data_IF_296662049751
#
_entry.id   IF_296662049751
#
_cell.length_a   1.000
_cell.length_b   1.000
_cell.length_c   1.000
_cell.angle_alpha   90.00
_cell.angle_beta   90.00
_cell.angle_gamma   90.00
#
_symmetry.space_group_name_H-M   'P 1'
#
loop_
_entity.id
_entity.type
_entity.pdbx_description
1 polymer ?
#
# COMPACT_ATOMS: atom_id res chain seq x y z
N UNK A 1 47.00 21.49 -21.96
CA UNK A 1 47.57 21.43 -23.67
C UNK A 1 46.06 20.70 -24.43
N UNK A 2 45.63 21.20 -25.62
CA UNK A 2 44.79 21.04 -26.15
C UNK A 2 45.44 19.76 -26.40
N UNK A 3 44.04 18.33 -26.65
CA UNK A 3 44.26 16.94 -26.92
C UNK A 3 44.21 17.12 -28.82
N UNK A 4 44.88 16.44 -29.05
CA UNK A 4 45.14 16.60 -30.83
C UNK A 4 45.76 17.78 -31.59
N UNK A 5 46.37 18.42 -31.00
CA UNK A 5 47.45 19.60 -31.45
C UNK A 5 48.68 19.08 -31.20
N UNK A 6 49.76 19.03 -32.57
CA UNK A 6 50.97 19.14 -32.42
C UNK A 6 51.88 20.05 -31.63
N UNK A 7 52.98 19.46 -30.85
CA UNK A 7 53.60 20.28 -30.07
C UNK A 7 55.20 19.84 -30.57
N UNK A 8 56.35 21.04 -30.65
CA UNK A 8 57.39 20.68 -30.78
C UNK A 8 57.83 20.79 -29.23
N UNK A 9 58.96 19.83 -28.99
CA UNK A 9 59.75 19.73 -27.71
C UNK A 9 61.19 20.12 -28.73
N UNK A 10 61.78 20.79 -27.82
CA UNK A 10 63.61 20.58 -28.39
C UNK A 10 64.14 20.93 -27.43
N UNK A 11 65.62 21.01 -27.70
CA UNK A 11 66.39 21.22 -26.47
C UNK A 11 67.84 21.99 -27.75
N UNK A 12 68.81 22.72 -27.42
CA UNK A 12 69.43 23.87 -28.01
C UNK A 12 70.79 22.90 -27.60
N UNK A 13 71.76 23.05 -28.17
CA UNK A 13 73.27 22.93 -27.79
C UNK A 13 74.20 23.52 -28.76
N UNK A 14 75.50 24.00 -28.10
CA UNK A 14 76.30 24.73 -28.72
C UNK A 14 77.68 23.50 -29.39
N UNK A 15 77.22 22.32 -28.78
CA UNK A 15 78.19 21.03 -28.81
C UNK A 15 77.64 20.37 -29.39
N UNK A 16 78.41 19.00 -29.39
CA UNK A 16 77.46 17.44 -30.23
C UNK A 16 76.19 17.26 -29.88
N UNK A 17 75.49 16.70 -30.48
CA UNK A 17 74.13 16.51 -30.15
C UNK A 17 73.65 14.87 -30.71
N UNK A 18 73.26 13.98 -30.00
CA UNK A 18 72.62 12.62 -30.15
C UNK A 18 71.67 12.24 -31.38
N UNK A 19 71.60 11.44 -32.46
CA UNK A 19 70.70 11.35 -33.33
C UNK A 19 70.88 9.71 -33.66
N UNK A 20 69.39 9.24 -33.99
CA UNK A 20 69.45 7.68 -35.13
C UNK A 20 68.10 8.49 -35.98
N UNK A 21 69.06 7.94 -37.51
CA UNK A 21 68.61 8.29 -38.47
C UNK A 21 67.02 7.41 -38.58
N UNK A 22 66.39 7.77 -39.59
CA UNK A 22 65.17 6.54 -40.10
C UNK A 22 64.29 6.14 -39.15
N UNK A 23 64.51 6.90 -37.56
CA UNK A 23 63.64 6.58 -36.55
C UNK A 23 62.45 6.77 -36.50
N UNK A 24 61.69 8.11 -37.06
CA UNK A 24 60.54 8.48 -37.42
C UNK A 24 60.35 8.12 -38.69
N UNK A 25 60.77 7.01 -39.27
CA UNK A 25 60.20 6.66 -40.79
C UNK A 25 58.95 5.90 -40.95
N UNK A 26 58.71 5.33 -39.68
CA UNK A 26 57.04 5.48 -39.47
C UNK A 26 56.84 6.43 -38.43
N UNK A 27 55.56 6.39 -38.57
CA UNK A 27 54.84 6.62 -36.72
C UNK A 27 54.93 6.34 -35.37
N UNK A 28 55.28 6.56 -34.29
CA UNK A 28 56.01 6.04 -33.33
C UNK A 28 54.42 6.48 -32.15
N UNK A 29 54.32 5.52 -31.39
CA UNK A 29 53.23 5.66 -30.32
C UNK A 29 53.96 5.52 -29.25
N UNK A 30 53.59 6.02 -27.88
CA UNK A 30 54.23 6.04 -26.50
C UNK A 30 53.76 4.62 -26.07
N UNK A 31 54.28 4.17 -24.77
CA UNK A 31 54.12 3.02 -24.27
C UNK A 31 52.94 3.34 -23.29
N UNK A 32 52.48 4.17 -23.34
CA UNK A 32 50.66 4.47 -22.97
C UNK A 32 50.11 5.66 -23.61
N UNK A 33 50.24 5.09 -24.74
CA UNK A 33 49.42 5.30 -26.37
C UNK A 33 49.03 7.09 -26.49
N UNK A 34 49.73 7.68 -24.91
CA UNK A 34 48.66 8.84 -25.38
C UNK A 34 49.80 10.06 -25.83
N UNK A 35 50.90 10.01 -26.10
CA UNK A 35 51.77 10.48 -26.99
C UNK A 35 51.98 9.42 -28.25
N UNK A 36 51.70 10.72 -29.24
CA UNK A 36 52.05 10.07 -30.81
C UNK A 36 53.24 10.77 -31.47
N UNK A 37 53.79 10.30 -32.46
CA UNK A 37 54.67 11.32 -32.89
C UNK A 37 54.26 10.43 -34.81
N UNK A 38 53.88 11.43 -35.33
CA UNK A 38 53.66 11.42 -37.08
C UNK A 38 55.34 10.65 -38.16
N UNK A 39 54.86 10.63 -39.03
CA UNK A 39 55.90 9.84 -40.09
C UNK A 39 56.82 11.49 -40.44
N UNK A 40 57.63 11.61 -40.22
CA UNK A 40 59.23 12.84 -40.08
C UNK A 40 59.22 13.77 -38.94
N UNK A 41 58.30 13.39 -38.08
CA UNK A 41 58.21 13.91 -36.70
C UNK A 41 59.82 14.62 -36.48
N UNK A 42 60.62 13.79 -36.68
CA UNK A 42 61.79 14.67 -36.38
C UNK A 42 62.42 15.59 -37.00
N UNK A 43 62.65 16.80 -36.38
CA UNK A 43 62.76 17.94 -36.26
C UNK A 43 63.83 19.15 -35.86
N UNK A 44 65.08 19.95 -36.43
CA UNK A 44 65.52 20.37 -36.41
C UNK A 44 65.87 22.03 -36.90
N UNK A 45 66.30 22.92 -36.46
CA UNK A 45 66.61 23.83 -36.86
C UNK A 45 68.76 24.20 -36.96
N UNK A 46 69.05 24.67 -37.51
CA UNK A 46 70.34 25.60 -37.59
C UNK A 46 70.66 26.64 -37.28
N UNK A 47 71.52 27.05 -36.62
CA UNK A 47 71.49 28.67 -35.35
C UNK A 47 71.58 28.71 -34.49
N UNK A 48 71.11 30.15 -33.74
CA UNK A 48 71.07 29.84 -32.49
C UNK A 48 70.21 28.92 -31.34
N UNK A 49 70.62 28.44 -30.47
CA UNK A 49 69.42 27.75 -29.56
C UNK A 49 68.25 28.63 -29.08
N UNK A 50 66.95 28.20 -29.24
CA UNK A 50 65.71 28.67 -28.93
C UNK A 50 64.68 28.96 -30.26
N UNK A 51 65.58 29.01 -31.30
CA UNK A 51 64.53 28.70 -32.59
C UNK A 51 63.85 28.01 -33.16
N UNK A 52 62.27 27.82 -32.55
CA UNK A 52 61.13 26.42 -33.88
C UNK A 52 61.93 26.20 -34.27
N UNK A 53 62.15 24.33 -33.96
CA UNK A 53 62.63 23.27 -35.42
C UNK A 53 61.42 22.89 -36.38
N UNK A 54 62.12 23.67 -37.49
CA UNK A 54 61.41 23.13 -38.75
C UNK A 54 61.75 22.26 -40.00
N UNK A 55 62.95 22.13 -39.57
CA UNK A 55 63.69 21.33 -40.88
C UNK A 55 63.51 19.87 -40.54
N UNK A 56 63.44 18.94 -41.28
CA UNK A 56 64.17 17.75 -40.96
C UNK A 56 65.22 16.78 -41.57
N UNK A 57 65.91 16.26 -41.12
CA UNK A 57 66.80 14.95 -41.74
C UNK A 57 66.77 13.93 -42.10
N UNK A 58 66.34 12.78 -42.64
CA UNK A 58 66.54 11.45 -42.63
C UNK A 58 65.09 11.33 -41.51
N UNK A 59 64.23 11.79 -41.33
CA UNK A 59 63.44 11.18 -39.94
C UNK A 59 64.20 10.72 -38.44
N UNK A 60 64.55 11.53 -38.73
CA UNK A 60 66.05 11.24 -37.28
C UNK A 60 65.37 11.52 -35.76
N UNK A 61 65.69 10.87 -35.08
CA UNK A 61 65.19 11.11 -33.63
C UNK A 61 66.49 11.53 -32.65
N UNK A 62 66.29 12.93 -32.21
CA UNK A 62 67.41 13.45 -31.32
C UNK A 62 67.45 13.54 -30.04
N UNK A 63 66.80 12.49 -29.39
CA UNK A 63 66.60 11.84 -28.31
C UNK A 63 66.69 12.71 -27.12
N UNK A 64 65.13 14.11 -27.63
CA UNK A 64 64.53 14.56 -26.52
C UNK A 64 63.33 14.26 -26.07
N UNK A 65 62.98 14.39 -25.52
CA UNK A 65 61.65 13.67 -24.73
C UNK A 65 61.17 14.48 -23.63
N UNK A 66 59.69 14.76 -23.65
CA UNK A 66 58.43 14.91 -22.31
C UNK A 66 58.19 14.38 -21.62
N UNK A 67 58.29 14.92 -20.12
CA UNK A 67 57.20 14.45 -19.30
C UNK A 67 56.17 14.64 -19.33
N UNK A 68 54.89 13.81 -20.00
CA UNK A 68 53.31 14.45 -19.73
C UNK A 68 52.31 13.75 -18.68
N UNK A 69 51.69 14.78 -18.01
CA UNK A 69 50.93 14.15 -17.10
C UNK A 69 49.73 14.51 -17.79
N UNK A 70 48.88 13.53 -17.73
CA UNK A 70 47.62 14.06 -18.19
C UNK A 70 46.94 14.87 -16.96
N UNK A 71 46.07 15.47 -17.06
CA UNK A 71 44.72 15.53 -15.89
C UNK A 71 44.35 14.97 -16.28
N UNK A 72 43.43 14.57 -14.84
CA UNK A 72 42.27 13.51 -14.77
C UNK A 72 41.36 14.07 -15.36
N UNK A 73 40.40 13.61 -15.78
CA UNK A 73 38.87 14.03 -16.12
C UNK A 73 38.65 14.58 -14.94
N UNK A 74 37.24 15.89 -15.31
CA UNK A 74 36.63 16.06 -14.29
C UNK A 74 35.52 15.00 -13.98
N UNK A 75 35.58 14.93 -12.52
CA UNK A 75 34.16 13.77 -11.78
C UNK A 75 32.85 14.47 -12.58
N UNK A 76 32.24 13.23 -12.59
CA UNK A 76 30.70 13.19 -13.24
C UNK A 76 30.09 13.06 -12.22
N UNK A 77 28.85 13.26 -11.74
CA UNK A 77 28.25 13.02 -11.13
C UNK A 77 27.62 11.90 -11.31
N UNK A 78 26.86 10.80 -10.35
CA UNK A 78 25.72 10.11 -10.73
C UNK A 78 24.42 10.37 -11.04
N UNK A 79 24.29 9.30 -12.18
CA UNK A 79 22.68 9.78 -12.63
C UNK A 79 21.66 8.88 -12.11
N UNK A 80 20.13 8.78 -12.36
CA UNK A 80 19.60 7.92 -11.82
C UNK A 80 19.14 7.03 -13.63
N UNK A 81 18.43 5.77 -13.28
CA UNK A 81 18.37 4.97 -14.46
C UNK A 81 17.18 4.65 -14.54
N UNK A 82 16.44 5.27 -13.61
CA UNK A 82 14.65 4.99 -13.84
C UNK A 82 13.85 4.44 -14.65
N UNK A 83 13.04 3.78 -14.80
CA UNK A 83 12.50 3.25 -16.38
C UNK A 83 11.23 4.20 -16.41
N UNK A 84 10.97 4.91 -14.77
CA UNK A 84 9.88 5.95 -15.16
C UNK A 84 10.13 6.87 -13.49
N UNK A 85 9.29 7.35 -13.07
CA UNK A 85 9.09 8.40 -11.88
C UNK A 85 7.85 7.94 -10.97
N UNK A 86 7.15 6.90 -11.75
CA UNK A 86 5.97 6.70 -10.91
C UNK A 86 6.30 5.11 -10.83
N UNK A 87 5.49 4.64 -9.79
CA UNK A 87 5.92 2.94 -9.60
C UNK A 87 4.31 2.78 -8.97
N UNK A 88 4.31 1.43 -9.17
CA UNK A 88 2.74 0.88 -8.87
C UNK A 88 3.19 -0.28 -7.90
N UNK A 89 2.34 -0.58 -6.69
CA UNK A 89 2.94 -1.31 -5.77
C UNK A 89 1.41 -1.67 -4.67
N UNK A 90 1.36 -2.98 -5.26
CA UNK A 90 -0.06 -3.50 -4.21
C UNK A 90 0.30 -3.52 -2.74
N UNK A 91 -0.77 -3.20 -1.95
CA UNK A 91 -0.90 -3.12 -0.51
C UNK A 91 -0.24 -4.52 0.10
N UNK A 92 0.09 -4.43 1.69
CA UNK A 92 -0.21 -5.55 2.24
C UNK A 92 1.62 -5.94 2.24
N UNK A 93 2.46 -4.97 1.62
CA UNK A 93 3.98 -5.14 1.47
C UNK A 93 4.90 -4.38 1.93
N UNK A 94 6.02 -4.30 2.57
CA UNK A 94 6.89 -3.08 2.65
C UNK A 94 7.53 -2.95 1.28
N UNK A 95 8.21 -4.10 0.78
CA UNK A 95 8.97 -3.60 -0.59
C UNK A 95 8.04 -2.93 -1.69
N UNK A 96 8.82 -1.20 -1.90
CA UNK A 96 7.64 0.12 -3.01
C UNK A 96 8.43 0.11 -4.00
N UNK A 97 9.63 0.30 -4.27
CA UNK A 97 10.35 0.19 -5.68
C UNK A 97 11.95 -0.58 -5.43
N UNK A 98 12.86 -0.71 -6.28
CA UNK A 98 14.06 -0.36 -6.52
C UNK A 98 14.89 0.86 -7.47
N UNK A 99 15.50 1.08 -6.76
CA UNK A 99 15.99 2.52 -7.43
C UNK A 99 17.15 2.39 -7.74
N UNK A 100 17.54 2.72 -9.22
CA UNK A 100 18.68 2.36 -9.76
C UNK A 100 19.57 4.08 -10.32
N UNK A 101 20.71 3.57 -10.86
CA UNK A 101 21.54 4.79 -11.10
C UNK A 101 22.92 4.15 -11.12
N UNK A 102 23.65 5.15 -12.08
CA UNK A 102 24.98 4.76 -12.56
C UNK A 102 26.15 5.79 -11.95
N UNK A 103 26.82 5.54 -12.04
CA UNK A 103 27.79 6.86 -12.04
C UNK A 103 29.09 6.77 -13.33
N UNK A 104 29.44 7.33 -14.29
CA UNK A 104 30.18 7.79 -15.09
C UNK A 104 31.31 7.34 -15.35
N UNK A 105 31.81 8.23 -13.83
CA UNK A 105 33.53 7.69 -13.84
C UNK A 105 33.63 6.19 -13.27
N UNK A 106 32.39 5.32 -12.82
CA UNK A 106 32.47 4.27 -11.85
C UNK A 106 32.57 4.44 -10.47
N UNK A 107 32.57 5.48 -10.17
CA UNK A 107 32.43 5.81 -8.29
C UNK A 107 31.36 5.11 -7.85
N UNK A 108 31.80 4.95 -6.30
CA UNK A 108 31.15 4.41 -5.49
C UNK A 108 29.79 5.74 -5.03
N UNK A 109 28.34 5.53 -4.90
CA UNK A 109 27.62 6.54 -4.66
C UNK A 109 26.45 5.69 -3.84
N UNK A 110 25.89 6.67 -2.61
CA UNK A 110 25.02 6.57 -1.52
C UNK A 110 23.52 7.02 -2.41
N UNK A 111 22.33 5.95 -1.89
CA UNK A 111 20.98 6.37 -1.93
C UNK A 111 20.42 7.15 -0.91
N UNK A 112 19.75 8.16 -0.70
CA UNK A 112 19.16 8.29 0.49
C UNK A 112 17.55 9.11 -0.41
N UNK A 113 16.75 8.96 0.95
CA UNK A 113 15.48 10.10 0.93
C UNK A 113 15.90 11.17 1.35
N UNK A 114 15.38 12.38 0.11
CA UNK A 114 16.12 13.85 0.61
C UNK A 114 14.84 14.48 0.99
N UNK A 115 13.61 13.87 0.88
CA UNK A 115 12.23 14.62 1.05
C UNK A 115 11.05 13.86 0.39
N UNK A 116 10.26 14.93 0.13
CA UNK A 116 9.32 14.41 -0.17
C UNK A 116 7.71 14.79 1.06
N UNK A 117 6.89 14.82 0.59
CA UNK A 117 5.70 15.34 1.25
C UNK A 117 5.37 13.66 2.18
N UNK A 118 5.29 12.41 1.85
CA UNK A 118 5.59 11.10 2.25
C UNK A 118 6.84 10.69 2.62
N UNK A 119 8.13 11.79 3.29
CA UNK A 119 9.36 10.81 2.90
C UNK A 119 9.33 9.71 4.34
N UNK A 120 8.64 10.42 5.20
CA UNK A 120 8.42 9.63 6.14
C UNK A 120 7.92 8.58 6.64
N UNK A 121 7.07 8.06 5.35
CA UNK A 121 6.65 6.71 5.21
C UNK A 121 7.40 5.52 4.54
N UNK A 122 8.83 6.38 4.14
CA UNK A 122 9.74 5.22 3.27
C UNK A 122 11.39 5.08 4.29
N UNK A 123 12.16 3.97 3.44
CA UNK A 123 13.24 3.70 3.99
C UNK A 123 13.93 3.50 2.87
N UNK A 124 15.39 3.72 2.49
CA UNK A 124 15.88 2.99 1.58
C UNK A 124 17.24 2.73 1.99
N UNK A 125 17.23 1.47 1.10
CA UNK A 125 18.64 0.62 1.24
C UNK A 125 20.08 2.06 0.39
N UNK A 126 20.74 2.78 1.26
CA UNK A 126 21.82 3.07 1.06
C UNK A 126 22.82 2.51 -0.05
N UNK A 127 22.66 1.68 -0.45
CA UNK A 127 23.61 0.46 -1.44
C UNK A 127 23.02 0.07 -2.52
N UNK A 128 21.96 -0.94 -2.08
CA UNK A 128 21.03 -1.08 -3.40
C UNK A 128 20.13 -1.04 -3.73
N UNK A 129 19.96 0.35 -3.19
CA UNK A 129 19.16 1.83 -3.79
C UNK A 129 17.19 0.44 -3.72
N UNK A 130 17.08 -0.20 -2.79
CA UNK A 130 15.77 -0.93 -2.13
C UNK A 130 15.06 0.08 -1.30
N UNK A 131 14.17 0.79 -2.07
CA UNK A 131 13.04 1.75 -1.38
C UNK A 131 11.70 0.71 -0.96
N UNK A 132 11.73 1.01 0.85
CA UNK A 132 10.47 0.38 1.12
C UNK A 132 9.65 1.23 2.25
N UNK A 133 8.62 0.66 2.58
CA UNK A 133 7.32 1.69 3.37
C UNK A 133 8.25 1.42 4.66
N UNK A 134 7.85 2.38 5.37
CA UNK A 134 8.29 2.07 6.97
C UNK A 134 7.34 1.66 8.04
N UNK A 135 6.06 1.52 7.38
CA UNK A 135 4.98 0.35 7.82
C UNK A 135 4.50 0.02 6.73
N UNK A 136 3.28 -1.23 6.84
CA UNK A 136 2.74 -1.50 5.13
C UNK A 136 1.86 -0.90 5.34
N UNK A 137 1.30 -0.48 3.80
CA UNK A 137 0.76 -0.12 3.34
C UNK A 137 -0.60 -0.75 3.50
N UNK A 138 -1.69 0.01 3.86
CA UNK A 138 -3.46 -0.75 3.90
C UNK A 138 -4.04 0.24 2.38
N UNK A 139 -5.10 -0.03 2.06
CA UNK A 139 -5.10 0.76 0.54
C UNK A 139 -6.86 1.35 1.38
N UNK A 140 -7.07 1.04 2.36
CA UNK A 140 -8.71 1.29 3.01
C UNK A 140 -8.42 2.36 3.83
N UNK A 141 -7.23 1.78 4.58
CA UNK A 141 -6.55 3.24 5.47
C UNK A 141 -5.52 4.14 4.80
N UNK A 142 -5.22 4.54 4.20
CA UNK A 142 -4.38 6.10 3.75
C UNK A 142 -3.42 5.96 4.30
N UNK A 143 -2.31 6.27 4.54
CA UNK A 143 -1.14 6.83 5.68
C UNK A 143 -0.38 8.47 5.04
N UNK A 144 -0.68 8.51 3.79
CA UNK A 144 -0.38 9.62 2.95
C UNK A 144 -0.64 10.55 3.49
N UNK A 145 0.19 11.95 3.19
CA UNK A 145 -0.55 12.97 3.40
C UNK A 145 -1.76 13.58 3.51
N UNK A 146 -1.84 13.55 2.16
CA UNK A 146 -3.19 14.02 1.30
C UNK A 146 -4.77 12.63 1.58
N UNK A 147 -4.23 11.21 1.73
CA UNK A 147 -5.07 10.06 2.10
C UNK A 147 -5.50 9.88 0.67
N UNK A 148 -4.52 9.58 -0.37
CA UNK A 148 -5.33 9.01 -1.74
C UNK A 148 -4.08 8.24 -2.38
N UNK A 149 -3.34 7.32 -1.42
CA UNK A 149 -2.91 6.09 -1.44
C UNK A 149 -1.49 6.92 -2.91
N UNK A 150 -1.46 8.00 -2.97
CA UNK A 150 -0.25 8.18 -4.12
C UNK A 150 0.71 8.96 -2.93
N UNK A 151 1.93 8.16 -2.62
CA UNK A 151 2.97 8.53 -2.36
C UNK A 151 4.03 9.24 -2.62
N UNK A 152 4.70 10.48 -1.81
CA UNK A 152 5.29 11.70 -2.85
C UNK A 152 6.58 11.68 -2.13
N UNK A 153 7.68 11.35 -3.21
CA UNK A 153 9.21 10.88 -2.33
C UNK A 153 10.30 11.43 -3.02
N UNK A 154 11.03 12.36 -2.33
CA UNK A 154 11.99 13.12 -3.08
C UNK A 154 13.30 12.21 -2.74
N UNK A 155 13.94 11.92 -3.74
CA UNK A 155 15.09 10.67 -3.60
C UNK A 155 16.80 11.37 -4.13
N UNK A 156 17.54 11.27 -3.34
CA UNK A 156 19.12 11.38 -3.76
C UNK A 156 20.20 10.36 -4.09
N UNK A 157 21.01 10.62 -4.84
CA UNK A 157 22.19 9.85 -5.17
C UNK A 157 23.30 10.82 -5.20
N UNK A 158 24.81 10.15 -4.23
CA UNK A 158 25.58 11.07 -4.17
C UNK A 158 26.68 10.22 -3.67
N UNK A 159 27.76 10.81 -4.72
CA UNK A 159 29.43 10.04 -4.97
C UNK A 159 30.05 10.90 -3.97
N UNK A 160 29.84 11.72 -2.93
CA UNK A 160 30.38 12.89 -1.66
C UNK A 160 31.10 13.66 -2.74
N UNK A 161 31.24 13.86 -3.88
CA UNK A 161 31.98 14.34 -4.80
C UNK A 161 31.47 15.88 -5.19
N UNK A 162 30.50 15.47 -5.86
CA UNK A 162 29.49 16.51 -6.62
C UNK A 162 28.56 16.73 -5.30
N UNK A 163 27.50 17.56 -5.48
CA UNK A 163 26.47 17.80 -5.34
C UNK A 163 25.70 16.77 -5.33
N UNK A 164 24.78 16.60 -4.34
CA UNK A 164 23.70 15.48 -4.78
C UNK A 164 22.96 15.58 -5.77
N UNK A 165 22.58 14.60 -6.54
CA UNK A 165 21.72 14.51 -7.56
C UNK A 165 20.31 14.08 -7.21
N UNK A 166 18.88 14.75 -7.37
CA UNK A 166 17.88 14.76 -6.90
C UNK A 166 16.62 13.91 -7.90
N UNK A 167 15.54 13.48 -7.57
CA UNK A 167 14.57 12.79 -8.22
C UNK A 167 13.24 12.35 -7.49
N UNK A 168 12.70 13.35 -7.64
CA UNK A 168 11.02 13.04 -7.47
C UNK A 168 10.38 11.71 -8.02
N UNK A 169 9.72 11.06 -7.43
CA UNK A 169 8.92 10.19 -7.44
C UNK A 169 7.64 9.71 -7.42
N UNK A 170 6.36 9.44 -7.64
CA UNK A 170 5.76 8.56 -6.79
C UNK A 170 5.46 7.37 -6.93
N UNK A 171 4.53 6.98 -5.70
CA UNK A 171 3.96 5.22 -5.24
C UNK A 171 3.13 5.15 -5.23
N UNK A 172 1.90 4.64 -6.02
CA UNK A 172 0.89 4.42 -5.58
C UNK A 172 0.35 2.96 -5.26
N UNK A 173 -0.11 3.00 -4.75
CA UNK A 173 -0.45 1.91 -3.37
C UNK A 173 -2.13 1.24 -4.27
N UNK A 174 -1.83 0.12 -4.55
CA UNK A 174 -3.02 -0.78 -5.51
C UNK A 174 -3.95 -1.12 -4.24
N UNK A 175 -5.01 -1.43 -4.05
CA UNK A 175 -6.21 -2.54 -3.69
C UNK A 175 -5.78 -4.18 -4.42
N UNK A 176 -5.80 -4.58 -3.44
CA UNK A 176 -5.70 -6.20 -3.52
C UNK A 176 -6.73 -6.61 -3.12
N UNK A 177 -7.31 -7.26 -4.00
CA UNK A 177 -8.81 -7.75 -3.65
C UNK A 177 -8.20 -9.48 -2.91
N UNK A 178 -7.54 -9.51 -1.95
CA UNK A 178 -7.26 -10.29 -1.21
C UNK A 178 -7.88 -10.71 0.30
N UNK A 179 -8.90 -10.20 0.88
CA UNK A 179 -10.04 -10.15 1.44
C UNK A 179 -10.98 -11.08 0.89
N UNK A 180 -11.38 -12.56 1.19
CA UNK A 180 -12.34 -13.29 0.98
C UNK A 180 -13.22 -11.93 1.11
N UNK A 181 -13.96 -12.03 0.29
CA UNK A 181 -15.63 -11.06 0.35
C UNK A 181 -15.71 -11.11 1.82
N UNK A 182 -16.39 -10.44 2.15
CA UNK A 182 -16.22 -9.88 3.98
C UNK A 182 -17.29 -11.28 4.74
N UNK A 183 -16.81 -12.22 5.23
CA UNK A 183 -17.58 -12.98 6.28
C UNK A 183 -18.25 -12.12 6.84
N UNK A 184 -19.38 -12.03 6.53
CA UNK A 184 -20.14 -11.41 6.94
C UNK A 184 -20.90 -12.44 8.51
N UNK A 185 -20.24 -11.61 9.28
CA UNK A 185 -20.64 -12.32 10.88
C UNK A 185 -21.82 -12.41 11.23
N UNK A 186 -22.86 -13.53 11.60
CA UNK A 186 -23.86 -13.21 11.54
C UNK A 186 -23.97 -14.19 13.39
N UNK A 187 -25.19 -13.48 13.99
CA UNK A 187 -25.38 -14.12 15.35
C UNK A 187 -25.38 -16.24 15.48
N UNK A 188 -26.34 -16.13 13.81
CA UNK A 188 -26.76 -17.77 14.31
C UNK A 188 -26.18 -18.75 12.55
N UNK A 189 -25.64 -19.43 12.68
CA UNK A 189 -25.02 -20.35 12.14
C UNK A 189 -26.32 -20.69 10.42
N UNK A 190 -25.50 -21.23 9.53
CA UNK A 190 -26.62 -21.95 8.43
C UNK A 190 -27.80 -23.04 8.71
N UNK A 191 -26.68 -23.60 9.78
CA UNK A 191 -28.34 -25.07 10.07
C UNK A 191 -28.87 -24.32 11.22
N UNK A 192 -28.95 -23.10 12.16
CA UNK A 192 -29.58 -22.89 13.33
C UNK A 192 -31.16 -22.67 13.10
N UNK A 193 -32.00 -22.95 13.34
CA UNK A 193 -33.65 -22.71 13.05
C UNK A 193 -34.64 -22.38 14.26
N UNK A 194 -35.98 -22.11 14.33
CA UNK A 194 -36.95 -21.95 15.17
C UNK A 194 -37.37 -23.26 15.26
N UNK A 195 -37.79 -23.41 17.04
CA UNK A 195 -37.99 -24.80 17.12
C UNK A 195 -39.77 -24.39 16.78
N UNK A 196 -40.16 -23.33 16.74
CA UNK A 196 -41.38 -23.29 16.57
C UNK A 196 -41.79 -22.00 15.32
N UNK A 197 -42.03 -22.25 14.47
CA UNK A 197 -41.70 -21.49 13.05
C UNK A 197 -43.56 -20.72 13.15
N UNK A 198 -44.44 -20.85 13.76
CA UNK A 198 -45.69 -20.03 13.46
C UNK A 198 -46.07 -19.85 15.04
N UNK A 199 -46.57 -18.81 15.21
CA UNK A 199 -47.79 -18.57 16.24
C UNK A 199 -49.39 -18.59 16.15
N UNK A 200 -50.25 -18.58 16.86
CA UNK A 200 -52.04 -17.60 16.92
C UNK A 200 -51.85 -17.30 17.29
N UNK A 201 -50.89 -16.28 17.96
CA UNK A 201 -51.09 -14.65 19.11
C UNK A 201 -51.46 -13.76 17.84
N UNK A 202 -52.56 -12.91 18.43
CA UNK A 202 -53.21 -11.72 17.49
C UNK A 202 -52.68 -10.34 18.34
N UNK A 203 -51.53 -10.37 19.30
CA UNK A 203 -50.84 -9.18 19.34
C UNK A 203 -49.81 -9.08 18.62
N UNK A 204 -49.76 -7.26 18.71
CA UNK A 204 -48.73 -6.84 17.76
C UNK A 204 -47.43 -6.98 18.77
N UNK A 205 -46.30 -7.30 18.32
CA UNK A 205 -45.30 -7.12 18.82
C UNK A 205 -43.81 -6.39 18.19
N UNK A 206 -43.03 -5.80 18.67
CA UNK A 206 -41.68 -5.78 18.46
C UNK A 206 -40.67 -6.31 18.93
N UNK A 207 -40.18 -7.55 18.26
CA UNK A 207 -39.80 -8.80 18.95
C UNK A 207 -37.78 -8.73 18.33
N UNK A 208 -36.96 -8.79 19.18
CA UNK A 208 -35.48 -8.27 18.93
C UNK A 208 -34.40 -9.31 19.88
N UNK A 209 -33.37 -9.54 19.76
CA UNK A 209 -32.16 -9.99 20.10
C UNK A 209 -31.38 -8.43 20.64
N UNK A 210 -30.94 -8.65 22.10
CA UNK A 210 -29.68 -8.53 22.50
C UNK A 210 -28.13 -8.77 22.08
N UNK A 211 -27.60 -8.01 21.58
CA UNK A 211 -25.83 -8.40 21.18
C UNK A 211 -24.68 -7.35 21.39
N UNK A 212 -24.21 -8.19 21.62
CA UNK A 212 -22.41 -7.23 21.37
C UNK A 212 -21.69 -7.82 20.16
N UNK A 213 -20.58 -7.05 19.69
CA UNK A 213 -19.84 -7.21 18.84
C UNK A 213 -18.44 -7.37 19.55
N UNK A 214 -17.38 -8.43 19.13
CA UNK A 214 -16.24 -8.27 20.27
C UNK A 214 -15.06 -7.20 19.13
N UNK A 215 -15.64 -6.98 17.72
CA UNK A 215 -14.86 -5.95 17.17
C UNK A 215 -15.73 -4.79 16.73
N UNK A 216 -14.58 -3.56 16.65
CA UNK A 216 -15.42 -2.92 15.71
C UNK A 216 -15.84 -3.08 14.38
N UNK A 217 -17.04 -2.41 13.76
CA UNK A 217 -17.29 -3.23 12.36
C UNK A 217 -18.79 -2.08 12.04
N UNK A 218 -18.92 -2.68 10.46
CA UNK A 218 -20.83 -2.36 10.22
C UNK A 218 -22.19 -3.03 10.42
N UNK A 219 -22.86 -2.82 10.99
CA UNK A 219 -24.18 -3.54 10.38
C UNK A 219 -24.38 -3.16 8.88
N UNK A 220 -24.79 -4.53 7.95
CA UNK A 220 -25.20 -4.03 6.65
C UNK A 220 -26.05 -4.30 6.20
N UNK A 221 -27.12 -5.38 6.60
CA UNK A 221 -28.05 -5.88 6.59
C UNK A 221 -28.81 -6.45 8.63
N UNK A 222 -30.20 -6.14 8.36
CA UNK A 222 -31.23 -7.01 9.49
C UNK A 222 -32.21 -8.37 8.49
N UNK A 223 -32.25 -9.48 9.65
CA UNK A 223 -32.69 -10.44 9.04
C UNK A 223 -33.61 -10.65 10.35
N UNK A 224 -35.06 -11.32 9.68
CA UNK A 224 -35.68 -12.09 10.82
C UNK A 224 -35.95 -13.10 9.82
N UNK A 225 -36.52 -14.47 11.09
CA UNK A 225 -37.21 -15.87 10.36
C UNK A 225 -38.49 -15.70 10.11
N UNK A 226 -38.85 -16.37 8.77
CA UNK A 226 -40.22 -16.23 8.29
C UNK A 226 -40.57 -18.11 8.16
N UNK A 227 -41.83 -18.29 9.16
CA UNK A 227 -42.15 -19.61 8.61
C UNK A 227 -42.70 -20.18 7.91
N UNK A 228 -42.32 -21.39 7.47
CA UNK A 228 -42.87 -22.06 6.24
C UNK A 228 -44.51 -22.20 5.90
N UNK A 229 -44.93 -22.10 7.49
CA UNK A 229 -46.08 -22.21 7.49
C UNK A 229 -47.20 -20.56 7.49
N UNK A 230 -46.42 -19.56 7.21
CA UNK A 230 -46.38 -17.81 6.94
C UNK A 230 -46.43 -18.11 5.85
N UNK A 231 -45.73 -18.44 5.17
CA UNK A 231 -44.80 -18.11 3.31
C UNK A 231 -46.11 -18.43 2.57
N UNK A 232 -47.46 -18.12 2.71
CA UNK A 232 -48.68 -18.69 2.18
C UNK A 232 -49.17 -16.79 1.07
N UNK A 233 -48.80 -15.93 1.64
CA UNK A 233 -49.20 -14.48 1.45
C UNK A 233 -47.89 -13.56 1.02
N UNK A 234 -47.98 -12.24 0.79
CA UNK A 234 -47.24 -11.38 0.54
C UNK A 234 -47.05 -10.70 2.17
N UNK A 235 -45.97 -10.74 3.09
CA UNK A 235 -45.80 -9.78 3.86
C UNK A 235 -44.49 -8.86 3.55
N UNK A 236 -44.91 -7.68 4.65
CA UNK A 236 -44.14 -6.60 4.41
C UNK A 236 -43.38 -7.00 5.84
N UNK A 237 -42.00 -6.69 6.43
CA UNK A 237 -41.91 -6.23 8.09
C UNK A 237 -40.75 -5.33 8.02
N UNK A 238 -40.74 -4.37 8.85
CA UNK A 238 -40.08 -3.62 9.17
C UNK A 238 -38.79 -4.25 10.22
N UNK A 239 -37.72 -3.69 10.16
CA UNK A 239 -36.37 -4.51 11.02
C UNK A 239 -35.89 -3.07 11.81
N UNK A 240 -35.74 -3.21 12.50
CA UNK A 240 -34.74 -2.22 13.11
C UNK A 240 -33.53 -1.93 14.48
N UNK A 241 -32.19 -1.45 14.55
CA UNK A 241 -31.40 -1.51 15.08
C UNK A 241 -31.32 -0.31 15.91
N UNK A 242 -31.28 -0.80 17.39
CA UNK A 242 -31.06 0.27 18.29
C UNK A 242 -29.95 0.23 19.23
N UNK A 243 -29.31 1.21 19.80
CA UNK A 243 -28.30 1.33 21.14
C UNK A 243 -29.47 0.57 22.19
N UNK A 244 -28.23 -0.12 22.94
CA UNK A 244 -28.44 -1.03 23.85
C UNK A 244 -29.58 0.21 25.41
N UNK A 245 -29.53 1.27 24.83
CA UNK A 245 -30.82 2.36 25.42
C UNK A 245 -31.33 2.39 25.00
N UNK A 246 -31.92 1.91 24.04
CA UNK A 246 -33.37 2.50 22.73
C UNK A 246 -33.33 3.50 21.98
N UNK A 247 -31.87 4.14 21.51
CA UNK A 247 -31.71 4.86 20.75
C UNK A 247 -31.52 4.45 19.81
N UNK A 248 -32.65 4.60 18.58
CA UNK A 248 -33.15 3.77 17.12
C UNK A 248 -31.84 4.53 16.00
N UNK A 249 -30.76 3.46 15.78
CA UNK A 249 -29.66 3.96 14.65
C UNK A 249 -30.20 3.53 13.06
N UNK A 250 -31.33 2.60 13.14
CA UNK A 250 -31.39 2.41 11.31
C UNK A 250 -32.88 1.43 11.79
N UNK A 251 -33.52 2.05 10.56
CA UNK A 251 -34.70 0.62 9.81
C UNK A 251 -34.28 0.27 8.56
N UNK A 252 -34.76 -0.90 8.31
CA UNK A 252 -34.60 -0.97 6.65
C UNK A 252 -36.22 -2.45 6.87
N UNK A 253 -37.12 -1.80 5.49
CA UNK A 253 -38.06 -2.97 5.43
C UNK A 253 -37.51 -4.06 4.46
N UNK A 254 -38.43 -5.07 4.32
CA UNK A 254 -38.34 -6.41 3.31
C UNK A 254 -39.73 -6.94 3.31
N UNK A 255 -40.07 -7.07 1.38
CA UNK A 255 -41.04 -7.56 1.39
C UNK A 255 -40.97 -9.01 0.79
N UNK A 256 -41.50 -10.11 1.43
CA UNK A 256 -41.35 -11.55 1.27
C UNK A 256 -42.74 -11.88 0.58
N UNK A 257 -42.56 -12.61 -0.95
CA UNK A 257 -43.75 -12.61 -1.24
C UNK A 257 -43.84 -14.33 -0.80
N UNK A 258 -45.21 -14.91 -1.84
CA UNK A 258 -45.54 -16.20 -1.90
C UNK A 258 -44.75 -17.42 -1.50
N UNK A 259 -44.34 -18.33 -0.98
CA UNK A 259 -43.19 -19.30 -0.89
C UNK A 259 -42.00 -18.89 -0.23
N UNK A 260 -42.08 -17.73 -0.12
CA UNK A 260 -40.56 -17.57 0.46
C UNK A 260 -40.60 -17.64 2.32
N UNK A 261 -39.42 -18.75 2.92
CA UNK A 261 -39.73 -18.62 4.14
C UNK A 261 -38.37 -18.85 4.55
N UNK A 262 -37.72 -19.56 5.66
CA UNK A 262 -36.41 -19.00 6.56
C UNK A 262 -36.07 -17.51 6.27
N UNK A 263 -35.18 -17.46 6.53
CA UNK A 263 -34.34 -15.91 6.41
C UNK A 263 -34.74 -15.29 5.90
N UNK A 264 -35.36 -13.79 5.98
CA UNK A 264 -35.62 -12.59 5.21
C UNK A 264 -34.89 -11.60 5.67
N UNK A 265 -33.97 -11.20 4.42
CA UNK A 265 -33.20 -10.24 4.93
C UNK A 265 -33.21 -8.64 4.06
N UNK A 266 -33.41 -7.87 5.08
CA UNK A 266 -33.36 -5.89 5.10
C UNK A 266 -31.98 -5.43 4.76
N UNK A 267 -31.48 -4.92 3.56
CA UNK A 267 -30.58 -4.55 3.26
C UNK A 267 -30.65 -3.30 4.05
N UNK A 268 -29.70 -2.39 4.74
CA UNK A 268 -29.62 -0.95 5.17
C UNK A 268 -29.28 -0.27 3.87
N UNK A 269 -29.66 1.03 4.12
CA UNK A 269 -29.20 1.93 3.16
C UNK A 269 -28.24 2.74 3.34
N UNK A 270 -28.08 2.41 4.65
CA UNK A 270 -26.46 3.39 5.24
C UNK A 270 -26.06 1.92 5.98
N UNK A 271 -24.89 1.47 5.90
CA UNK A 271 -24.38 1.08 6.86
C UNK A 271 -24.11 1.48 8.32
N UNK A 272 -24.51 0.59 9.60
CA UNK A 272 -24.40 1.63 10.67
C UNK A 272 -23.20 1.06 11.51
N UNK A 273 -22.20 1.98 12.12
CA UNK A 273 -21.22 1.44 12.93
C UNK A 273 -21.51 1.19 14.03
N UNK A 274 -21.04 -0.04 14.61
CA UNK A 274 -20.98 -0.66 15.77
C UNK A 274 -19.65 -0.12 16.58
N UNK A 275 -19.35 0.22 17.96
CA UNK A 275 -18.09 0.15 18.69
C UNK A 275 -18.28 -1.73 19.37
N UNK A 276 -16.76 -2.00 19.80
CA UNK A 276 -16.81 -3.48 20.12
C UNK A 276 -17.32 -3.50 21.43
N UNK A 277 -17.71 -4.01 22.00
CA UNK A 277 -18.36 -4.77 23.58
C UNK A 277 -19.35 -3.80 23.87
N UNK A 278 -19.93 -2.42 22.78
CA UNK A 278 -21.65 -2.01 23.65
C UNK A 278 -22.69 -3.00 22.93
N UNK A 279 -23.22 -2.93 24.08
CA UNK A 279 -25.00 -3.75 23.90
C UNK A 279 -25.59 -2.68 22.89
N UNK A 280 -26.25 -3.54 22.16
CA UNK A 280 -26.93 -3.14 20.73
C UNK A 280 -28.46 -3.92 20.62
N UNK A 281 -29.55 -3.82 20.10
CA UNK A 281 -30.85 -4.22 19.72
C UNK A 281 -31.02 -4.80 18.26
N UNK A 282 -31.21 -5.66 17.52
CA UNK A 282 -31.62 -5.81 16.77
C UNK A 282 -33.16 -6.48 17.11
N UNK A 283 -34.15 -5.95 15.99
CA UNK A 283 -35.51 -6.24 16.35
C UNK A 283 -36.23 -6.31 15.25
N UNK A 284 -37.63 -7.01 14.80
CA UNK A 284 -38.75 -6.28 14.04
C UNK A 284 -40.22 -6.29 14.56
N UNK A 285 -40.81 -5.72 13.58
CA UNK A 285 -42.11 -5.39 14.28
C UNK A 285 -42.73 -6.93 13.47
N UNK A 286 -44.08 -7.18 14.24
CA UNK A 286 -44.89 -8.32 13.32
C UNK A 286 -46.48 -7.73 14.07
N UNK A 287 -47.53 -7.95 13.18
CA UNK A 287 -48.88 -7.44 13.50
C UNK A 287 -49.98 -8.98 13.23
N UNK A 288 -48.80 -10.23 13.05
CA UNK A 288 -49.65 -11.50 13.15
C UNK A 288 -48.97 -12.97 13.98
N UNK A 289 -47.92 -13.40 13.14
CA UNK A 289 -47.38 -14.30 13.86
C UNK A 289 -45.86 -14.16 14.32
N UNK A 290 -45.29 -14.99 14.97
CA UNK A 290 -43.66 -15.43 14.93
C UNK A 290 -43.08 -16.31 14.92
N UNK A 291 -41.62 -16.70 14.69
CA UNK A 291 -41.19 -18.19 14.95
C UNK A 291 -40.25 -17.76 16.10
N UNK A 292 -40.45 -19.17 17.18
CA UNK A 292 -39.35 -18.61 18.17
C UNK A 292 -39.01 -19.92 18.69
N UNK A 293 -38.08 -19.62 19.92
CA UNK A 293 -37.70 -20.74 20.67
C UNK A 293 -37.43 -20.81 22.16
N UNK A 294 -38.07 -20.92 22.98
CA UNK A 294 -37.89 -20.95 24.67
C UNK A 294 -36.75 -21.25 25.17
N UNK A 295 -36.42 -20.40 26.49
CA UNK A 295 -35.10 -21.33 26.35
C UNK A 295 -34.12 -20.89 26.12
N UNK A 296 -33.66 -19.93 24.77
CA UNK A 296 -32.63 -20.72 24.09
C UNK A 296 -31.35 -19.67 24.57
N UNK A 297 -31.74 -18.57 24.92
CA UNK A 297 -30.62 -17.62 25.77
C UNK A 297 -30.74 -18.47 27.49
N UNK A 298 -30.87 -19.47 27.52
CA UNK A 298 -30.50 -19.53 29.15
C UNK A 298 -29.52 -19.55 29.91
N UNK A 299 -28.37 -19.66 28.73
CA UNK A 299 -26.79 -19.23 28.72
C UNK A 299 -26.40 -18.55 27.66
N UNK A 300 -25.31 -17.77 27.83
CA UNK A 300 -25.02 -16.59 26.87
C UNK A 300 -24.63 -17.71 25.25
N UNK A 301 -24.79 -16.91 24.51
CA UNK A 301 -24.75 -17.41 23.02
C UNK A 301 -23.66 -16.71 22.02
N UNK A 302 -22.34 -17.34 21.83
CA UNK A 302 -21.77 -16.69 20.58
C UNK A 302 -21.62 -17.39 19.30
N UNK A 303 -21.76 -16.85 18.33
CA UNK A 303 -21.87 -17.03 17.03
C UNK A 303 -20.69 -17.90 16.77
N UNK A 304 -21.00 -18.42 15.62
CA UNK A 304 -19.93 -19.94 14.85
C UNK A 304 -18.30 -19.34 15.26
N UNK A 305 -18.29 -17.94 14.70
CA UNK A 305 -17.06 -16.88 14.46
C UNK A 305 -16.32 -16.63 15.27
N UNK A 306 -17.19 -16.17 16.52
CA UNK A 306 -16.85 -15.41 17.78
C UNK A 306 -17.24 -13.84 17.61
N UNK A 307 -17.46 -13.32 16.19
CA UNK A 307 -17.57 -12.41 16.21
C UNK A 307 -18.97 -11.58 17.04
N UNK A 308 -20.06 -12.20 16.90
CA UNK A 308 -21.13 -11.89 17.20
C UNK A 308 -21.37 -12.61 19.13
N UNK A 309 -21.88 -11.79 19.92
CA UNK A 309 -22.23 -12.74 21.12
C UNK A 309 -23.73 -12.06 21.84
N UNK A 310 -24.49 -12.69 22.03
CA UNK A 310 -26.09 -12.35 22.68
C UNK A 310 -25.96 -13.15 24.47
N UNK A 311 -25.78 -11.95 25.26
CA UNK A 311 -25.73 -12.14 26.99
C UNK A 311 -27.51 -13.50 27.04
N UNK A 312 -27.01 -13.89 28.30
CA UNK A 312 -28.00 -15.01 28.33
C UNK A 312 -29.54 -14.04 29.21
N UNK A 313 -30.53 -14.17 29.02
CA UNK A 313 -31.64 -13.91 29.66
C UNK A 313 -31.49 -14.02 31.18
N UNK A 314 -31.55 -12.49 32.17
CA UNK A 314 -31.29 -12.22 33.32
C UNK A 314 -32.58 -12.05 34.14
N UNK A 315 -33.60 -12.91 34.83
CA UNK A 315 -35.11 -12.26 34.79
C UNK A 315 -35.61 -11.58 34.07
N UNK A 316 -36.32 -10.69 34.42
CA UNK A 316 -37.25 -9.74 33.24
C UNK A 316 -37.01 -8.90 32.30
N UNK A 317 -35.06 -8.78 32.69
CA UNK A 317 -35.14 -7.97 31.70
C UNK A 317 -33.36 -8.33 30.84
N UNK A 318 -33.81 -9.46 30.51
CA UNK A 318 -32.64 -10.11 29.48
C UNK A 318 -32.78 -10.60 28.29
N UNK A 319 -31.91 -11.36 27.22
CA UNK A 319 -32.24 -11.27 26.06
C UNK A 319 -33.36 -11.83 25.74
N UNK A 320 -33.96 -11.88 24.12
CA UNK A 320 -35.35 -12.64 24.07
C UNK A 320 -36.31 -11.44 24.32
N UNK A 321 -35.83 -10.25 23.71
CA UNK A 321 -36.31 -9.11 23.95
C UNK A 321 -37.49 -8.85 23.41
N UNK A 322 -38.67 -8.11 23.63
CA UNK A 322 -40.14 -7.81 23.08
C UNK A 322 -40.77 -6.58 23.93
N UNK A 323 -41.27 -6.04 22.88
CA UNK A 323 -42.30 -4.98 23.18
C UNK A 323 -43.72 -5.35 22.39
N UNK A 324 -45.11 -4.89 23.86
CA UNK A 324 -46.17 -6.15 23.43
C UNK A 324 -46.83 -4.36 22.37
N UNK A 325 -47.91 -4.47 21.84
CA UNK A 325 -49.29 -3.91 21.77
C UNK A 325 -48.89 -2.63 20.19
N UNK A 326 -48.06 -2.63 19.84
CA UNK A 326 -47.61 -1.81 18.51
C UNK A 326 -45.99 -2.49 18.37
N UNK A 327 -45.69 -1.91 16.80
CA UNK A 327 -44.39 -2.37 16.35
C UNK A 327 -43.91 -0.61 15.90
N UNK A 328 -42.57 -1.02 16.05
CA UNK A 328 -41.55 -0.22 16.23
C UNK A 328 -41.02 0.38 17.51
N UNK A 329 -41.46 0.05 19.06
CA UNK A 329 -40.78 0.32 20.07
C UNK A 329 -39.73 -0.24 20.29
N UNK A 330 -38.94 0.37 20.78
CA UNK A 330 -37.80 -0.05 21.55
C UNK A 330 -37.92 -1.67 22.64
N UNK A 331 -37.73 -3.05 21.95
CA UNK A 331 -37.98 -4.08 22.93
C UNK A 331 -37.19 -3.96 24.45
N UNK A 332 -37.76 -3.74 25.28
CA UNK A 332 -37.82 -3.86 26.74
C UNK A 332 -37.63 -5.02 27.33
N UNK A 333 -38.69 -5.65 27.14
CA UNK A 333 -39.20 -7.12 27.87
C UNK A 333 -38.82 -8.21 27.95
N UNK A 334 -38.48 -9.22 28.66
CA UNK A 334 -38.04 -10.72 28.20
C UNK A 334 -39.33 -11.24 28.71
N UNK A 335 -39.37 -12.57 28.28
CA UNK A 335 -40.04 -13.81 28.77
C UNK A 335 -39.44 -15.01 27.67
N UNK A 336 -39.28 -16.03 29.09
CA UNK A 336 -38.76 -17.46 28.80
C UNK A 336 -37.53 -17.92 28.06
N UNK A 337 -36.69 -16.54 28.56
CA UNK A 337 -35.13 -16.80 27.72
C UNK A 337 -35.40 -16.56 26.31
N UNK A 338 -36.50 -16.68 25.08
CA UNK A 338 -36.47 -16.76 23.70
C UNK A 338 -35.65 -16.21 22.84
N UNK A 339 -35.67 -16.92 21.57
CA UNK A 339 -34.82 -16.31 20.77
C UNK A 339 -35.75 -16.26 19.67
N UNK A 340 -36.43 -14.62 19.70
CA UNK A 340 -36.91 -14.57 18.16
C UNK A 340 -36.67 -14.33 16.67
N UNK A 341 -35.92 -15.36 17.02
CA UNK A 341 -35.01 -15.49 15.25
C UNK A 341 -34.74 -14.25 14.47
N UNK A 342 -34.00 -13.42 15.17
CA UNK A 342 -33.85 -12.10 14.78
C UNK A 342 -31.89 -12.26 14.65
N UNK A 343 -31.27 -11.50 13.58
CA UNK A 343 -30.20 -11.65 13.41
C UNK A 343 -29.92 -10.23 12.67
N UNK A 344 -28.58 -10.45 12.37
CA UNK A 344 -27.94 -9.20 11.30
C UNK A 344 -26.75 -9.26 10.34
N UNK A 345 -26.29 -9.22 9.12
CA UNK A 345 -25.47 -9.48 8.87
C UNK A 345 -23.90 -8.27 9.22
N UNK A 346 -23.03 -8.09 10.45
CA UNK A 346 -21.91 -7.52 10.55
C UNK A 346 -20.54 -7.54 9.89
N UNK A 347 -20.00 -6.44 9.39
CA UNK A 347 -18.48 -7.04 8.73
C UNK A 347 -17.95 -5.96 9.92
N UNK A 348 -16.74 -6.64 10.37
CA UNK A 348 -15.83 -6.37 10.95
C UNK A 348 -15.39 -5.86 10.16
N UNK A 349 -14.70 -4.66 11.31
CA UNK A 349 -13.28 -3.43 10.85
C UNK A 349 -12.29 -4.47 10.94
N UNK A 350 -11.42 -4.19 10.19
CA UNK A 350 -9.51 -4.97 10.01
C UNK A 350 -8.94 -4.31 11.46
N UNK A 351 -8.54 -5.87 12.11
CA UNK A 351 -7.70 -5.34 13.16
C UNK A 351 -6.55 -5.12 12.73
N UNK A 352 -6.44 -3.34 13.07
CA UNK A 352 -5.21 -3.08 13.07
C UNK A 352 -3.84 -3.58 13.71
N UNK A 353 -3.17 -4.41 13.05
CA UNK A 353 -2.51 -5.65 13.24
C UNK A 353 -0.63 -4.41 14.15
#
# INVERSE_FOLDING_TARGET
>A
MTANATYTVSYGTTQNYAFSSNYFGTPQTGPDGILTASQGAGVYAAGTPGVLPTQSYQNSNYWVDVGFRASDAPNQPPAFTLAGTSFTVPENRTTAATITAIDPDGDNFVFAVAGGNDAAAFNINGTSGLLSFAATPDFETPQDLNLDNIYEVLLSISDGINPAVTQAITVEVTDVVDETAPVLASLFGVTDAPAQIITSDSTDYELGVEFAAATNGEVTALRYWRGDLDAGDTDTRTLNLWTGTGTLLASASVTSTPGQSGWQTATLATPVGLTANDPYVASYGTTQNYAFSGNFFATDWVGADGTLSAPASVGPTGNGVFSAGTTGLFPESSYNASNYWVDLYFDPFDALI
#
